data_IF_882463506073
#
_entry.id   IF_882463506073
#
_cell.length_a   1.000
_cell.length_b   1.000
_cell.length_c   1.000
_cell.angle_alpha   90.00
_cell.angle_beta   90.00
_cell.angle_gamma   90.00
#
_symmetry.space_group_name_H-M   'P 1'
#
loop_
_entity.id
_entity.type
_entity.pdbx_description
1 polymer ?
#
# COMPACT_ATOMS: atom_id res chain seq x y z
N UNK A 1 8.33 -15.67 -1.32
CA UNK A 1 7.39 -14.78 -0.34
C UNK A 1 9.09 -14.15 0.37
N UNK A 2 9.58 -14.67 1.00
CA UNK A 2 10.85 -13.97 1.76
C UNK A 2 11.35 -12.53 1.45
N UNK A 3 11.85 -12.80 0.22
CA UNK A 3 12.20 -11.68 -0.34
C UNK A 3 11.58 -10.71 -0.66
N UNK A 4 10.29 -10.47 -1.37
CA UNK A 4 9.44 -9.74 -1.27
C UNK A 4 8.93 -9.03 -0.14
N UNK A 5 8.68 -9.94 0.77
CA UNK A 5 8.41 -9.27 2.10
C UNK A 5 9.12 -8.27 2.74
N UNK A 6 10.75 -8.71 2.35
CA UNK A 6 11.90 -8.17 2.35
C UNK A 6 11.75 -6.65 1.90
N UNK A 7 11.75 -6.72 1.22
CA UNK A 7 11.81 -5.61 -0.79
C UNK A 7 10.75 -4.74 -0.17
N UNK A 8 9.38 -4.57 0.08
CA UNK A 8 8.08 -4.32 0.80
C UNK A 8 8.52 -3.87 2.31
N UNK A 9 8.76 -4.32 3.16
CA UNK A 9 9.60 -3.83 4.49
C UNK A 9 10.38 -2.60 4.21
N UNK A 10 11.68 -3.14 3.25
CA UNK A 10 12.78 -2.23 3.24
C UNK A 10 12.14 -0.53 2.41
N UNK A 11 11.62 -0.88 1.19
CA UNK A 11 10.40 0.31 0.76
C UNK A 11 9.30 1.33 1.09
N UNK A 12 8.71 0.09 2.14
CA UNK A 12 7.77 1.13 3.24
C UNK A 12 8.21 1.84 4.39
N UNK A 13 9.18 1.39 4.94
CA UNK A 13 10.23 1.82 5.50
C UNK A 13 10.87 3.04 5.17
N UNK A 14 11.55 3.18 3.83
CA UNK A 14 12.07 4.19 3.21
C UNK A 14 11.16 5.41 2.87
N UNK A 15 10.32 5.10 2.03
CA UNK A 15 9.22 5.85 1.93
C UNK A 15 8.57 6.37 3.19
N UNK A 16 8.28 6.20 4.04
CA UNK A 16 7.43 6.16 5.13
C UNK A 16 8.49 7.30 6.46
N UNK A 17 9.89 7.17 5.59
CA UNK A 17 11.32 7.80 6.45
C UNK A 17 10.72 9.14 5.76
N UNK A 18 10.99 9.26 4.36
CA UNK A 18 11.00 10.20 3.43
C UNK A 18 9.02 11.39 3.83
N UNK A 19 8.20 10.64 3.45
CA UNK A 19 7.11 11.54 4.12
C UNK A 19 7.24 12.09 5.35
N UNK A 20 8.43 11.47 6.33
CA UNK A 20 7.90 12.10 7.81
C UNK A 20 8.99 13.19 7.74
N UNK A 21 10.24 12.87 7.03
CA UNK A 21 11.41 13.80 6.85
C UNK A 21 10.72 15.01 5.94
N UNK A 22 9.43 14.74 4.61
CA UNK A 22 9.20 16.07 3.97
C UNK A 22 7.72 16.87 4.81
N UNK A 23 7.48 16.19 5.79
CA UNK A 23 6.55 16.65 6.59
C UNK A 23 5.16 16.44 5.89
N UNK A 24 4.80 15.74 5.51
CA UNK A 24 3.69 15.46 4.49
C UNK A 24 2.70 15.44 5.54
N UNK A 25 1.41 15.86 5.26
CA UNK A 25 0.14 15.93 5.66
C UNK A 25 0.00 14.61 5.92
N UNK A 26 -1.18 14.54 7.48
CA UNK A 26 -0.96 12.87 8.00
C UNK A 26 -1.74 12.27 6.93
N UNK A 27 -3.18 13.45 6.65
CA UNK A 27 -4.31 12.47 5.30
C UNK A 27 -2.99 11.39 3.92
N UNK A 28 -2.15 12.18 3.46
CA UNK A 28 -1.43 11.90 2.70
C UNK A 28 -0.39 10.45 2.83
N UNK A 29 -0.08 10.28 4.14
CA UNK A 29 0.30 9.56 4.87
C UNK A 29 -0.15 7.98 5.00
N UNK A 30 -1.93 8.43 5.53
CA UNK A 30 -2.39 7.56 5.47
C UNK A 30 -2.89 7.08 3.99
N UNK A 31 -3.17 8.20 3.24
CA UNK A 31 -3.44 7.36 1.72
C UNK A 31 -2.03 6.56 1.16
N UNK A 32 -1.21 6.50 1.06
CA UNK A 32 0.37 6.47 0.95
C UNK A 32 0.36 5.25 1.57
N UNK A 33 -0.12 4.88 2.07
CA UNK A 33 0.40 3.42 3.57
C UNK A 33 -0.85 2.74 3.02
N UNK A 34 -2.18 3.71 2.74
CA UNK A 34 -3.86 2.67 2.05
C UNK A 34 -3.04 2.05 1.11
N UNK A 35 -2.50 2.28 -0.02
CA UNK A 35 -2.34 2.27 -0.91
C UNK A 35 -0.91 1.20 -0.88
N UNK A 36 -0.15 1.51 -0.66
CA UNK A 36 0.77 0.33 -0.06
C UNK A 36 0.35 -1.06 0.49
N UNK A 37 -0.53 -0.85 1.24
CA UNK A 37 -1.34 -2.08 1.60
C UNK A 37 -2.01 -3.11 1.26
N UNK A 38 -3.04 -1.94 -0.03
CA UNK A 38 -3.94 -2.62 -1.10
C UNK A 38 -3.19 -3.37 -1.78
N UNK A 39 -1.80 -2.65 -2.68
CA UNK A 39 -1.27 -3.91 -3.78
C UNK A 39 -0.27 -4.58 -2.66
N UNK A 40 -0.34 -4.80 -1.43
CA UNK A 40 0.11 -5.55 -0.76
C UNK A 40 -0.51 -7.01 -0.57
N UNK A 41 -1.64 -6.27 -0.80
CA UNK A 41 -2.84 -7.58 -0.51
C UNK A 41 -2.88 -8.37 -1.90
N UNK A 42 -3.41 -7.35 -2.78
CA UNK A 42 -3.57 -8.25 -4.42
C UNK A 42 -2.18 -8.98 -4.33
N UNK A 43 -1.01 -8.71 -3.97
CA UNK A 43 0.13 -9.60 -4.50
C UNK A 43 0.21 -10.66 -3.61
N UNK A 44 -0.11 -10.84 -2.09
CA UNK A 44 -0.34 -11.89 -1.25
C UNK A 44 -1.63 -12.77 -2.02
N UNK A 45 -2.48 -12.40 -2.53
CA UNK A 45 -3.58 -12.90 -3.07
C UNK A 45 -3.09 -13.73 -4.62
N UNK A 46 -2.28 -13.35 -5.02
CA UNK A 46 -1.41 -14.14 -6.16
C UNK A 46 -0.59 -15.02 -5.26
N UNK A 47 0.34 -14.88 -4.52
CA UNK A 47 0.66 -15.98 -3.82
C UNK A 47 0.19 -16.74 -2.94
N UNK A 48 -1.10 -16.57 -2.55
CA UNK A 48 -2.37 -17.51 -2.32
C UNK A 48 -3.12 -18.47 -2.55
N UNK A 49 -2.90 -18.22 -3.80
CA UNK A 49 -3.44 -19.00 -5.03
C UNK A 49 -4.98 -18.19 -4.66
N UNK A 50 -5.77 -17.71 -3.74
CA UNK A 50 -7.04 -17.08 -3.59
C UNK A 50 -7.27 -15.63 -3.87
N UNK A 51 -8.31 -15.91 -5.29
CA UNK A 51 -8.85 -14.45 -5.64
C UNK A 51 -9.13 -13.65 -5.21
N UNK A 52 -8.53 -12.97 -4.09
CA UNK A 52 -9.11 -11.95 -4.00
C UNK A 52 -8.94 -10.52 -5.32
N UNK A 53 -9.98 -10.29 -5.33
CA UNK A 53 -10.11 -9.19 -6.79
C UNK A 53 -9.94 -7.97 -5.69
N UNK A 54 -8.88 -7.66 -5.33
CA UNK A 54 -8.70 -6.04 -4.76
C UNK A 54 -9.16 -5.11 -5.30
N UNK A 55 -9.20 -5.08 -6.50
CA UNK A 55 -9.12 -3.86 -7.70
C UNK A 55 -10.69 -2.91 -6.95
N UNK A 56 -11.62 -3.82 -6.45
CA UNK A 56 -12.76 -2.65 -5.82
C UNK A 56 -12.26 -2.50 -4.81
N UNK A 57 -12.11 -2.45 -3.76
CA UNK A 57 -11.31 -1.82 -3.01
C UNK A 57 -10.22 -0.56 -3.11
N UNK A 58 -9.97 -0.60 -4.08
CA UNK A 58 -8.79 -0.05 -4.31
C UNK A 58 -9.76 1.01 -4.76
N UNK A 59 -10.31 0.62 -6.10
CA UNK A 59 -11.08 1.41 -6.95
C UNK A 59 -11.48 2.58 -5.81
N UNK A 60 -12.78 2.13 -4.81
CA UNK A 60 -13.71 2.42 -3.66
C UNK A 60 -12.59 3.36 -2.91
N UNK A 61 -11.30 2.81 -2.45
CA UNK A 61 -10.46 3.89 -1.47
C UNK A 61 -10.10 5.12 -2.58
N UNK A 62 -9.68 4.79 -3.64
CA UNK A 62 -9.33 6.38 -4.51
C UNK A 62 -10.82 7.09 -4.59
N UNK A 63 -11.71 6.80 -4.98
CA UNK A 63 -13.39 7.50 -5.62
C UNK A 63 -13.17 8.15 -3.75
N UNK A 64 -12.95 7.43 -2.32
CA UNK A 64 -13.37 8.33 -1.46
C UNK A 64 -12.28 9.44 -0.49
N UNK A 65 -11.33 9.34 -1.58
CA UNK A 65 -10.22 10.64 -1.46
C UNK A 65 -10.68 11.63 -2.37
N UNK A 66 -11.40 11.21 -3.28
CA UNK A 66 -11.90 12.60 -4.52
C UNK A 66 -10.75 12.86 -5.30
N UNK A 67 -10.28 11.46 -6.13
CA UNK A 67 -9.42 11.68 -7.28
C UNK A 67 -10.36 11.61 -8.25
#
# INVERSE_FOLDING_TARGET
MIGFLLFFAAALGVSLTFLIRSKAERKEIFLFVGILFLGFADWMSIFLDHKFKSSKIIANLMEWIGL
#
